data_IF_387302059747
#
_entry.id   IF_387302059747
#
_cell.length_a   1.000
_cell.length_b   1.000
_cell.length_c   1.000
_cell.angle_alpha   90.00
_cell.angle_beta   90.00
_cell.angle_gamma   90.00
#
_symmetry.space_group_name_H-M   'P 1'
#
loop_
_entity.id
_entity.type
_entity.pdbx_description
1 polymer ?
#
# COMPACT_ATOMS: atom_id res chain seq x y z
N UNK A 1 13.77 -11.66 -15.89
CA UNK A 1 14.27 -10.07 -15.96
C UNK A 1 13.70 -9.26 -16.74
N UNK A 2 13.53 -8.10 -16.40
CA UNK A 2 13.65 -6.97 -17.19
C UNK A 2 14.43 -6.73 -18.14
N UNK A 3 13.70 -6.77 -19.55
CA UNK A 3 14.54 -5.83 -20.77
C UNK A 3 13.96 -5.12 -21.79
N UNK A 4 14.09 -3.82 -21.48
CA UNK A 4 13.62 -2.47 -22.03
C UNK A 4 14.43 -2.42 -23.24
N UNK A 5 13.82 -1.86 -24.44
CA UNK A 5 14.17 -1.32 -25.33
C UNK A 5 14.00 0.33 -25.46
N UNK A 6 15.31 1.17 -25.72
CA UNK A 6 14.48 2.80 -25.73
C UNK A 6 14.33 3.04 -27.13
N UNK A 7 13.05 3.82 -27.18
CA UNK A 7 12.48 3.73 -28.70
C UNK A 7 12.74 5.66 -29.03
N UNK A 8 12.46 6.39 -27.44
CA UNK A 8 12.95 8.02 -27.54
C UNK A 8 13.85 8.08 -26.77
N UNK A 9 14.56 9.14 -26.61
CA UNK A 9 15.26 10.25 -25.32
C UNK A 9 14.52 11.29 -24.71
N UNK A 10 14.48 11.33 -23.67
CA UNK A 10 13.68 12.20 -22.58
C UNK A 10 14.50 13.07 -22.18
N UNK A 11 14.04 14.19 -22.39
CA UNK A 11 14.55 15.79 -22.00
C UNK A 11 14.56 15.82 -20.14
N UNK A 12 13.93 15.13 -19.89
CA UNK A 12 13.23 15.82 -18.61
C UNK A 12 11.84 14.63 -18.37
N UNK A 13 11.71 14.38 -16.59
CA UNK A 13 11.43 13.31 -16.41
C UNK A 13 9.83 14.09 -16.14
N UNK A 14 9.32 13.22 -16.81
CA UNK A 14 7.39 13.34 -16.64
C UNK A 14 6.45 12.71 -16.13
N UNK A 15 5.30 12.90 -16.22
CA UNK A 15 4.17 12.10 -15.68
C UNK A 15 4.22 10.73 -16.25
N UNK A 16 3.61 9.76 -15.78
CA UNK A 16 3.63 7.95 -15.94
C UNK A 16 3.09 7.84 -17.86
N UNK A 17 2.20 8.43 -18.15
CA UNK A 17 2.01 8.25 -19.70
C UNK A 17 2.88 8.93 -20.35
N UNK A 18 3.75 10.01 -20.07
CA UNK A 18 4.47 10.34 -21.31
C UNK A 18 5.96 9.80 -21.29
N UNK A 19 6.01 8.90 -19.93
CA UNK A 19 7.56 8.54 -19.93
C UNK A 19 7.11 6.81 -20.28
N UNK A 20 5.99 6.33 -20.14
CA UNK A 20 5.93 5.30 -21.20
C UNK A 20 6.05 4.81 -22.35
N UNK A 21 6.31 5.98 -23.24
CA UNK A 21 6.20 6.19 -24.53
C UNK A 21 7.83 5.85 -25.14
N UNK A 22 8.65 6.26 -24.38
CA UNK A 22 10.07 6.28 -24.25
C UNK A 22 10.91 4.70 -24.49
N UNK A 23 9.74 4.11 -23.97
CA UNK A 23 10.19 2.81 -24.40
C UNK A 23 9.11 1.21 -24.63
N UNK A 24 9.70 0.05 -24.75
CA UNK A 24 9.27 -0.96 -25.30
C UNK A 24 9.98 -1.76 -24.32
N UNK A 25 9.01 -2.71 -23.70
CA UNK A 25 9.27 -3.65 -22.50
C UNK A 25 8.99 -5.25 -23.04
N UNK A 26 10.07 -5.91 -23.31
CA UNK A 26 10.03 -6.96 -23.64
C UNK A 26 10.34 -8.11 -23.07
N UNK A 27 9.84 -7.68 -21.66
CA UNK A 27 9.77 -8.60 -20.99
C UNK A 27 9.08 -9.97 -20.65
N UNK A 28 9.27 -11.27 -20.43
CA UNK A 28 8.62 -12.05 -20.92
C UNK A 28 7.24 -11.99 -19.43
N UNK A 29 5.89 -12.90 -19.68
CA UNK A 29 5.14 -12.35 -18.42
C UNK A 29 5.20 -12.82 -17.30
N UNK A 30 5.41 -12.36 -16.50
CA UNK A 30 5.63 -13.00 -15.04
C UNK A 30 4.87 -13.90 -15.30
N UNK A 31 5.29 -15.40 -14.33
CA UNK A 31 4.47 -16.29 -13.70
C UNK A 31 3.49 -15.69 -13.09
N UNK A 32 2.37 -16.38 -13.33
CA UNK A 32 0.99 -15.94 -12.75
C UNK A 32 1.53 -16.18 -10.93
N UNK A 33 1.59 -15.29 -10.21
CA UNK A 33 1.78 -15.71 -8.71
C UNK A 33 0.10 -16.37 -8.44
N UNK A 34 0.52 -17.45 -7.88
CA UNK A 34 -0.28 -18.23 -7.06
C UNK A 34 -1.14 -17.14 -5.96
N UNK A 35 -2.28 -17.31 -6.24
CA UNK A 35 -2.88 -16.43 -5.04
C UNK A 35 -2.53 -16.58 -3.52
N UNK A 36 -1.15 -16.29 -2.63
CA UNK A 36 -1.11 -15.91 -1.64
C UNK A 36 -2.21 -15.71 -0.61
N UNK A 37 -2.66 -16.90 0.40
CA UNK A 37 -3.68 -16.83 1.07
C UNK A 37 -3.28 -14.99 1.39
N UNK A 38 -4.36 -14.37 1.91
CA UNK A 38 -4.23 -13.07 2.83
C UNK A 38 -3.76 -13.27 4.18
N UNK A 39 -2.80 -12.83 4.64
CA UNK A 39 -2.26 -12.86 6.54
C UNK A 39 -3.86 -12.93 7.01
N UNK A 40 -3.68 -13.63 8.20
CA UNK A 40 -5.34 -13.96 8.61
C UNK A 40 -5.43 -12.45 9.63
N UNK A 41 -6.42 -11.55 8.98
CA UNK A 41 -7.06 -10.09 10.08
C UNK A 41 -6.47 -10.49 11.50
N UNK A 42 -6.14 -9.56 12.19
CA UNK A 42 -6.41 -9.53 13.87
C UNK A 42 -7.64 -9.44 14.18
N UNK A 43 -7.88 -10.33 14.80
CA UNK A 43 -9.44 -10.61 15.66
C UNK A 43 -9.61 -9.00 16.34
N UNK A 44 -8.55 -8.21 17.11
CA UNK A 44 -8.90 -7.28 17.22
C UNK A 44 -9.08 -7.57 19.51
N UNK A 45 -8.09 -8.39 19.06
CA UNK A 45 -8.16 -9.04 20.76
C UNK A 45 -6.75 -8.21 21.85
N UNK A 46 -7.35 -7.45 22.38
CA UNK A 46 -5.90 -6.78 23.48
C UNK A 46 -6.06 -5.30 23.08
N UNK A 47 -6.48 -4.73 21.75
CA UNK A 47 -6.60 -3.22 21.37
C UNK A 47 -7.40 -2.60 21.83
N UNK A 48 -7.80 -1.39 22.76
CA UNK A 48 -9.27 -1.17 22.70
C UNK A 48 -9.69 -0.37 21.77
N UNK A 49 -10.63 -1.01 21.12
CA UNK A 49 -11.49 -0.24 20.00
C UNK A 49 -11.71 1.42 20.38
N UNK A 50 -11.94 2.37 19.65
CA UNK A 50 -12.43 3.56 19.45
C UNK A 50 -13.63 3.85 20.83
N UNK A 51 -14.13 3.19 20.69
CA UNK A 51 -15.48 2.94 21.38
C UNK A 51 -15.31 2.97 22.96
N UNK A 52 -14.12 2.17 23.11
CA UNK A 52 -13.22 1.25 24.64
C UNK A 52 -12.58 2.76 25.63
N UNK A 53 -11.67 3.27 24.09
CA UNK A 53 -11.23 4.19 24.83
C UNK A 53 -11.47 5.64 24.99
N UNK A 54 -12.93 5.90 24.38
CA UNK A 54 -14.02 6.89 24.88
C UNK A 54 -14.61 6.60 26.13
N UNK A 55 -15.26 5.55 26.05
CA UNK A 55 -15.26 4.97 27.53
C UNK A 55 -14.34 5.20 28.68
N UNK A 56 -13.22 4.59 28.78
CA UNK A 56 -11.92 5.07 29.62
C UNK A 56 -11.36 6.57 29.96
N UNK A 57 -12.05 7.35 29.10
CA UNK A 57 -11.73 8.87 29.07
C UNK A 57 -12.81 9.25 30.05
N UNK A 58 -14.71 8.70 30.00
CA UNK A 58 -15.03 9.15 30.45
C UNK A 58 -15.05 9.04 31.96
N UNK A 59 -14.57 7.74 32.32
CA UNK A 59 -14.14 7.01 33.80
C UNK A 59 -13.15 8.09 34.06
N UNK A 60 -12.38 8.92 33.26
CA UNK A 60 -11.05 9.39 34.29
C UNK A 60 -11.53 10.98 34.88
N UNK A 61 -12.85 11.23 34.48
CA UNK A 61 -12.98 12.61 35.46
C UNK A 61 -14.33 13.07 36.08
N UNK A 62 -14.54 11.89 36.89
CA UNK A 62 -15.51 12.72 37.91
C UNK A 62 -14.87 12.37 39.95
N UNK A 63 -14.22 13.39 39.83
CA UNK A 63 -14.57 14.15 41.53
C UNK A 63 -13.39 13.75 42.57
N UNK A 64 -12.12 14.42 41.89
CA UNK A 64 -11.52 14.15 43.76
C UNK A 64 -10.86 15.86 43.28
N UNK A 65 -11.89 16.46 43.85
CA UNK A 65 -11.77 17.97 44.96
C UNK A 65 -12.87 17.39 46.08
#
# INVERSE_FOLDING_TARGET
>A
MRKIEVVKMGVRRGPASEAQELYLDHSEPRPIREKIPENPKYEGKGRPTGKWRRALHSFSNSGLD
#
